data_IF_918046680178
#
_entry.id   IF_918046680178
#
_cell.length_a   1.000
_cell.length_b   1.000
_cell.length_c   1.000
_cell.angle_alpha   90.00
_cell.angle_beta   90.00
_cell.angle_gamma   90.00
#
_symmetry.space_group_name_H-M   'P 1'
#
loop_
_entity.id
_entity.type
_entity.pdbx_description
1 polymer ?
2 non-polymer ?
3 non-polymer ?
4 non-polymer ?
5 water ?
#
# COMPACT_ATOMS: atom_id res chain seq x y z
N UNK A 15 -6.22 27.54 19.70
CA UNK A 15 -5.73 26.56 18.72
C UNK A 15 -4.64 27.13 17.83
N UNK A 16 -3.52 26.42 17.73
CA UNK A 16 -2.49 26.83 16.79
C UNK A 16 -2.89 26.46 15.37
N UNK A 17 -2.38 27.23 14.41
CA UNK A 17 -2.66 27.00 13.00
C UNK A 17 -1.38 26.59 12.29
N UNK A 18 -1.54 25.84 11.20
CA UNK A 18 -0.43 25.45 10.35
C UNK A 18 -0.81 25.78 8.92
N UNK A 19 -0.24 26.86 8.38
CA UNK A 19 -0.39 27.24 6.98
C UNK A 19 -1.87 27.27 6.56
N UNK A 20 -2.63 28.11 7.27
CA UNK A 20 -4.04 28.28 6.98
C UNK A 20 -4.94 27.20 7.51
N UNK A 21 -4.40 26.15 8.11
CA UNK A 21 -5.18 25.03 8.60
C UNK A 21 -5.19 25.06 10.12
N UNK A 22 -6.38 25.16 10.70
CA UNK A 22 -6.53 25.08 12.15
C UNK A 22 -6.42 23.63 12.58
N UNK A 23 -5.63 23.36 13.61
CA UNK A 23 -5.49 22.02 14.19
C UNK A 23 -6.08 22.05 15.60
N UNK A 24 -7.36 21.71 15.70
CA UNK A 24 -8.05 21.67 16.99
C UNK A 24 -7.63 20.46 17.80
N UNK A 25 -6.33 20.32 18.08
CA UNK A 25 -5.79 19.12 18.70
C UNK A 25 -5.42 19.31 20.15
N UNK A 26 -5.75 20.46 20.74
CA UNK A 26 -5.34 20.76 22.09
C UNK A 26 -6.32 20.22 23.12
N UNK A 27 -5.87 20.21 24.39
CA UNK A 27 -4.54 20.68 24.79
C UNK A 27 -3.42 19.62 24.77
N UNK A 28 -3.75 18.38 24.43
CA UNK A 28 -2.75 17.32 24.55
C UNK A 28 -1.59 17.53 23.57
N UNK A 29 -1.88 18.04 22.38
CA UNK A 29 -0.88 18.12 21.31
C UNK A 29 -0.61 19.57 20.97
N UNK A 30 0.66 19.97 21.09
CA UNK A 30 1.10 21.35 20.91
C UNK A 30 2.36 21.38 20.06
N UNK A 31 2.81 22.60 19.75
CA UNK A 31 4.08 22.85 19.04
C UNK A 31 4.12 22.10 17.72
N UNK A 32 3.32 22.60 16.78
CA UNK A 32 3.10 21.92 15.51
C UNK A 32 4.05 22.41 14.43
N UNK A 33 4.34 21.53 13.47
CA UNK A 33 5.17 21.86 12.33
C UNK A 33 4.63 21.13 11.10
N UNK A 34 4.53 21.86 9.99
CA UNK A 34 4.03 21.29 8.75
C UNK A 34 4.95 20.17 8.26
N UNK A 35 4.34 19.09 7.75
CA UNK A 35 5.05 17.98 7.15
C UNK A 35 4.63 17.76 5.70
N UNK A 36 3.33 17.69 5.45
CA UNK A 36 2.83 17.42 4.12
C UNK A 36 1.36 17.77 4.01
N UNK A 37 0.83 17.61 2.81
CA UNK A 37 -0.53 18.07 2.50
C UNK A 37 -1.16 17.19 1.45
N UNK A 38 -2.49 17.17 1.43
CA UNK A 38 -3.24 16.34 0.50
C UNK A 38 -4.52 16.99 -0.01
N UNK A 39 -5.35 16.21 -0.72
CA UNK A 39 -6.53 16.77 -1.37
C UNK A 39 -7.59 17.21 -0.37
N UNK A 40 -7.62 16.60 0.81
CA UNK A 40 -8.48 17.07 1.89
C UNK A 40 -7.84 16.80 3.24
N UNK A 41 -6.51 16.83 3.30
CA UNK A 41 -5.80 16.50 4.51
C UNK A 41 -4.42 17.11 4.56
N UNK A 42 -3.99 17.45 5.77
CA UNK A 42 -2.67 18.00 6.02
C UNK A 42 -2.03 17.25 7.17
N UNK A 43 -0.72 17.00 7.06
CA UNK A 43 0.03 16.25 8.06
C UNK A 43 1.01 17.18 8.76
N UNK A 44 1.05 17.10 10.09
CA UNK A 44 1.96 17.88 10.90
C UNK A 44 2.59 17.00 11.97
N UNK A 45 3.71 17.45 12.50
CA UNK A 45 4.26 16.84 13.70
C UNK A 45 3.80 17.67 14.89
N UNK A 46 3.74 17.03 16.05
CA UNK A 46 3.24 17.73 17.22
C UNK A 46 3.79 17.07 18.47
N UNK A 47 3.90 17.85 19.55
CA UNK A 47 4.35 17.30 20.81
C UNK A 47 3.15 16.70 21.56
N UNK A 48 3.26 15.43 21.92
CA UNK A 48 2.27 14.74 22.75
C UNK A 48 2.62 15.00 24.21
N UNK A 49 1.86 15.92 24.83
CA UNK A 49 2.16 16.33 26.21
C UNK A 49 1.88 15.24 27.24
N UNK A 50 1.17 14.18 26.86
CA UNK A 50 0.98 13.05 27.76
C UNK A 50 2.17 12.10 27.69
N UNK A 51 2.49 11.60 26.49
CA UNK A 51 3.55 10.62 26.34
C UNK A 51 4.93 11.24 26.21
N UNK A 52 5.03 12.57 26.17
CA UNK A 52 6.31 13.28 26.19
C UNK A 52 7.16 12.90 24.98
N UNK A 53 6.52 12.91 23.82
CA UNK A 53 7.16 12.54 22.57
C UNK A 53 6.46 13.27 21.44
N UNK A 54 7.18 13.56 20.37
CA UNK A 54 6.55 14.15 19.21
C UNK A 54 5.89 13.07 18.37
N UNK A 55 4.72 13.41 17.80
CA UNK A 55 3.90 12.49 17.04
C UNK A 55 3.56 13.11 15.70
N UNK A 56 2.92 12.31 14.83
CA UNK A 56 2.40 12.80 13.57
C UNK A 56 0.88 12.89 13.67
N UNK A 57 0.31 13.96 13.12
CA UNK A 57 -1.15 14.15 13.12
C UNK A 57 -1.60 14.54 11.73
N UNK A 58 -2.62 13.85 11.22
CA UNK A 58 -3.22 14.18 9.94
C UNK A 58 -4.62 14.72 10.18
N UNK A 59 -4.88 15.92 9.68
CA UNK A 59 -6.22 16.49 9.69
C UNK A 59 -6.96 16.07 8.44
N UNK A 60 -8.13 15.45 8.61
CA UNK A 60 -8.96 14.99 7.51
C UNK A 60 -10.26 15.77 7.54
N UNK A 61 -10.75 16.19 6.37
CA UNK A 61 -12.01 16.92 6.25
C UNK A 61 -12.84 16.26 5.15
N UNK A 62 -13.38 15.08 5.41
CA UNK A 62 -13.95 14.26 4.32
C UNK A 62 -15.46 14.36 4.13
N UNK A 63 -16.18 15.12 4.94
CA UNK A 63 -17.59 14.83 5.13
C UNK A 63 -18.49 15.38 4.03
N UNK A 64 -17.96 16.23 3.15
CA UNK A 64 -18.75 16.71 2.03
C UNK A 64 -18.75 15.75 0.83
N UNK A 65 -17.92 14.71 0.84
CA UNK A 65 -17.74 13.85 -0.33
C UNK A 65 -17.80 12.39 0.06
N UNK A 66 -18.72 11.66 -0.59
CA UNK A 66 -18.95 10.27 -0.25
C UNK A 66 -17.68 9.43 -0.37
N UNK A 67 -16.93 9.61 -1.47
CA UNK A 67 -15.73 8.81 -1.68
C UNK A 67 -14.69 9.09 -0.59
N UNK A 68 -14.56 10.34 -0.17
CA UNK A 68 -13.63 10.65 0.91
C UNK A 68 -14.07 9.96 2.19
N UNK A 69 -15.38 9.98 2.47
CA UNK A 69 -15.89 9.31 3.66
C UNK A 69 -15.60 7.81 3.61
N UNK A 70 -15.79 7.19 2.43
CA UNK A 70 -15.46 5.79 2.24
C UNK A 70 -14.02 5.48 2.61
N UNK A 71 -13.09 6.22 2.02
CA UNK A 71 -11.67 5.95 2.27
C UNK A 71 -11.30 6.21 3.72
N UNK A 72 -11.89 7.23 4.32
CA UNK A 72 -11.60 7.53 5.72
C UNK A 72 -12.09 6.40 6.62
N UNK A 73 -13.30 5.92 6.39
CA UNK A 73 -13.83 4.84 7.21
C UNK A 73 -12.99 3.58 7.05
N UNK A 74 -12.62 3.23 5.81
CA UNK A 74 -11.78 2.06 5.57
C UNK A 74 -10.47 2.16 6.34
N UNK A 75 -9.79 3.30 6.22
CA UNK A 75 -8.50 3.48 6.91
C UNK A 75 -8.67 3.29 8.41
N UNK A 76 -9.67 3.94 8.99
CA UNK A 76 -9.84 3.90 10.44
C UNK A 76 -10.23 2.50 10.89
N UNK A 77 -11.21 1.89 10.22
CA UNK A 77 -11.67 0.58 10.65
C UNK A 77 -10.56 -0.45 10.56
N UNK A 78 -9.77 -0.43 9.49
CA UNK A 78 -8.73 -1.44 9.34
C UNK A 78 -7.61 -1.21 10.34
N UNK A 79 -7.09 0.02 10.43
CA UNK A 79 -5.96 0.28 11.31
C UNK A 79 -6.33 0.05 12.78
N UNK A 80 -7.57 0.32 13.16
CA UNK A 80 -7.93 0.08 14.56
C UNK A 80 -8.03 -1.39 14.89
N UNK A 81 -8.26 -2.24 13.88
CA UNK A 81 -8.36 -3.68 14.11
C UNK A 81 -7.03 -4.39 14.00
N UNK A 82 -6.12 -3.86 13.22
CA UNK A 82 -4.79 -4.44 13.05
C UNK A 82 -3.88 -4.05 14.20
N UNK A 83 -3.02 -4.98 14.61
CA UNK A 83 -1.94 -4.69 15.56
C UNK A 83 -0.72 -5.47 15.12
N UNK A 84 0.27 -4.77 14.54
CA UNK A 84 1.42 -5.44 13.96
C UNK A 84 2.57 -4.45 13.86
N UNK A 85 3.79 -4.93 14.12
CA UNK A 85 4.96 -4.06 14.17
C UNK A 85 5.23 -3.37 12.84
N UNK A 86 4.82 -3.98 11.71
CA UNK A 86 5.12 -3.42 10.40
C UNK A 86 3.89 -2.78 9.75
N UNK A 87 2.90 -2.41 10.55
CA UNK A 87 1.72 -1.67 10.10
C UNK A 87 1.53 -0.50 11.04
N UNK A 88 1.37 0.70 10.47
CA UNK A 88 1.27 1.88 11.33
C UNK A 88 0.04 1.74 12.23
N UNK A 89 0.19 2.10 13.50
CA UNK A 89 -0.93 2.09 14.41
C UNK A 89 -1.54 3.47 14.56
N UNK A 90 -2.80 3.50 14.98
CA UNK A 90 -3.47 4.75 15.33
C UNK A 90 -3.37 4.92 16.83
N UNK A 91 -2.67 5.98 17.27
CA UNK A 91 -2.48 6.25 18.69
C UNK A 91 -3.69 6.91 19.33
N UNK A 92 -4.41 7.70 18.54
CA UNK A 92 -5.42 8.62 19.06
C UNK A 92 -6.19 9.12 17.85
N UNK A 93 -7.47 9.42 18.06
CA UNK A 93 -8.27 10.12 17.07
C UNK A 93 -8.99 11.25 17.76
N UNK A 94 -8.86 12.45 17.20
CA UNK A 94 -9.43 13.66 17.78
C UNK A 94 -10.56 14.15 16.88
N UNK A 95 -11.73 14.38 17.47
CA UNK A 95 -12.81 15.02 16.74
C UNK A 95 -13.78 15.60 17.76
N UNK A 96 -14.74 16.38 17.25
CA UNK A 96 -15.72 17.05 18.10
C UNK A 96 -16.54 16.03 18.88
N UNK A 97 -17.13 16.44 20.01
CA UNK A 97 -17.89 15.50 20.83
C UNK A 97 -19.21 15.07 20.23
N UNK A 98 -19.73 15.74 19.22
CA UNK A 98 -21.02 15.41 18.62
C UNK A 98 -20.87 15.36 17.11
N UNK A 99 -21.75 14.57 16.45
CA UNK A 99 -21.73 14.51 14.99
C UNK A 99 -21.97 15.89 14.40
N UNK A 100 -22.90 16.65 14.98
CA UNK A 100 -23.24 17.97 14.46
C UNK A 100 -22.01 18.86 14.41
N UNK A 101 -21.15 18.78 15.43
CA UNK A 101 -19.99 19.64 15.51
C UNK A 101 -18.78 19.05 14.81
N UNK A 102 -18.87 17.81 14.34
CA UNK A 102 -17.72 17.15 13.73
C UNK A 102 -17.58 17.59 12.29
N UNK A 103 -16.56 18.39 12.00
CA UNK A 103 -16.23 18.75 10.63
C UNK A 103 -14.91 18.15 10.17
N UNK A 104 -13.99 17.93 11.10
CA UNK A 104 -12.68 17.40 10.81
C UNK A 104 -12.45 16.18 11.67
N UNK A 105 -11.50 15.35 11.27
CA UNK A 105 -11.02 14.26 12.10
C UNK A 105 -9.50 14.29 12.06
N UNK A 106 -8.87 14.10 13.21
CA UNK A 106 -7.42 14.11 13.29
C UNK A 106 -6.95 12.73 13.70
N UNK A 107 -6.10 12.13 12.88
CA UNK A 107 -5.55 10.82 13.18
C UNK A 107 -4.13 11.02 13.68
N UNK A 108 -3.82 10.48 14.85
CA UNK A 108 -2.51 10.60 15.48
C UNK A 108 -1.78 9.28 15.34
N UNK A 109 -0.53 9.33 14.86
CA UNK A 109 0.31 8.17 14.70
C UNK A 109 1.69 8.44 15.26
N UNK A 110 2.46 7.37 15.47
CA UNK A 110 3.88 7.53 15.77
C UNK A 110 4.52 8.40 14.70
N UNK A 111 5.44 9.27 15.10
CA UNK A 111 6.16 10.10 14.14
C UNK A 111 7.23 9.26 13.47
N UNK A 112 7.14 9.17 12.14
CA UNK A 112 8.13 8.44 11.36
C UNK A 112 9.01 9.43 10.61
N UNK A 113 10.32 9.16 10.59
CA UNK A 113 11.27 10.12 10.04
C UNK A 113 11.01 10.41 8.56
N UNK A 114 10.65 9.39 7.79
CA UNK A 114 10.54 9.56 6.35
C UNK A 114 9.65 8.44 5.80
N UNK A 115 9.56 8.37 4.47
CA UNK A 115 8.95 7.22 3.83
C UNK A 115 9.86 6.77 2.69
N UNK A 116 9.56 5.61 2.10
CA UNK A 116 10.50 5.05 1.15
C UNK A 116 10.56 5.88 -0.13
N UNK A 117 9.46 6.53 -0.50
CA UNK A 117 9.50 7.43 -1.65
C UNK A 117 10.51 8.55 -1.43
N UNK A 118 10.40 9.25 -0.31
CA UNK A 118 11.30 10.36 -0.03
C UNK A 118 12.73 9.85 0.10
N UNK A 119 12.91 8.70 0.75
CA UNK A 119 14.24 8.16 0.94
C UNK A 119 14.90 7.84 -0.40
N UNK A 120 14.16 7.22 -1.31
CA UNK A 120 14.74 6.82 -2.59
C UNK A 120 15.01 8.00 -3.51
N UNK A 121 14.45 9.18 -3.23
CA UNK A 121 14.79 10.36 -4.02
C UNK A 121 16.28 10.66 -3.96
N UNK A 122 16.91 10.42 -2.81
CA UNK A 122 18.28 10.86 -2.59
C UNK A 122 19.23 9.80 -2.07
N UNK A 123 18.76 8.66 -1.57
CA UNK A 123 19.63 7.72 -0.88
C UNK A 123 19.68 6.38 -1.60
N UNK A 124 20.88 5.90 -1.88
CA UNK A 124 21.06 4.54 -2.33
C UNK A 124 21.02 3.59 -1.13
N UNK A 125 20.44 2.42 -1.34
CA UNK A 125 20.28 1.46 -0.27
C UNK A 125 21.36 0.38 -0.36
N UNK A 126 21.95 0.03 0.77
CA UNK A 126 22.81 -1.16 0.82
C UNK A 126 21.98 -2.40 0.54
N UNK A 127 22.64 -3.48 0.12
CA UNK A 127 21.91 -4.73 0.00
C UNK A 127 21.30 -5.15 1.32
N UNK A 128 21.98 -4.85 2.43
CA UNK A 128 21.41 -5.19 3.74
C UNK A 128 20.14 -4.41 4.01
N UNK A 129 20.09 -3.14 3.60
CA UNK A 129 18.86 -2.37 3.81
C UNK A 129 17.74 -2.85 2.90
N UNK A 130 18.07 -3.16 1.64
CA UNK A 130 17.05 -3.68 0.73
C UNK A 130 16.44 -4.95 1.31
N UNK A 131 17.31 -5.85 1.79
CA UNK A 131 16.85 -7.11 2.37
C UNK A 131 15.98 -6.87 3.60
N UNK A 132 16.44 -6.02 4.51
CA UNK A 132 15.69 -5.71 5.71
C UNK A 132 14.34 -5.07 5.40
N UNK A 133 14.34 -4.10 4.49
CA UNK A 133 13.10 -3.42 4.11
C UNK A 133 12.13 -4.42 3.50
N UNK A 134 12.62 -5.25 2.57
CA UNK A 134 11.73 -6.19 1.91
C UNK A 134 11.16 -7.18 2.90
N UNK A 135 11.97 -7.63 3.85
CA UNK A 135 11.48 -8.54 4.87
C UNK A 135 10.34 -7.90 5.64
N UNK A 136 10.52 -6.63 6.06
CA UNK A 136 9.49 -5.96 6.85
C UNK A 136 8.23 -5.74 6.04
N UNK A 137 8.37 -5.40 4.75
CA UNK A 137 7.20 -5.22 3.90
C UNK A 137 6.40 -6.52 3.84
N UNK A 138 7.10 -7.63 3.61
CA UNK A 138 6.44 -8.92 3.45
C UNK A 138 5.90 -9.43 4.78
N UNK A 139 6.59 -9.15 5.89
CA UNK A 139 6.07 -9.54 7.19
C UNK A 139 4.75 -8.82 7.48
N UNK A 140 4.71 -7.52 7.21
CA UNK A 140 3.45 -6.79 7.37
C UNK A 140 2.39 -7.29 6.40
N UNK A 141 2.78 -7.52 5.15
CA UNK A 141 1.79 -7.99 4.18
C UNK A 141 1.24 -9.37 4.52
N UNK A 142 2.05 -10.23 5.14
CA UNK A 142 1.54 -11.53 5.57
C UNK A 142 0.37 -11.36 6.53
N UNK A 143 0.52 -10.45 7.50
CA UNK A 143 -0.55 -10.17 8.44
C UNK A 143 -1.78 -9.62 7.74
N UNK A 144 -1.57 -8.65 6.84
CA UNK A 144 -2.68 -8.07 6.09
C UNK A 144 -3.44 -9.15 5.34
N UNK A 145 -2.72 -9.97 4.58
CA UNK A 145 -3.35 -11.02 3.79
C UNK A 145 -3.99 -12.08 4.66
N UNK A 146 -3.40 -12.36 5.83
CA UNK A 146 -4.00 -13.34 6.73
C UNK A 146 -5.33 -12.85 7.28
N UNK A 147 -5.60 -11.55 7.22
CA UNK A 147 -6.88 -10.98 7.61
C UNK A 147 -7.85 -10.95 6.44
N UNK A 148 -7.48 -11.54 5.31
CA UNK A 148 -8.30 -11.54 4.10
C UNK A 148 -8.47 -10.13 3.55
N UNK A 149 -7.50 -9.26 3.84
CA UNK A 149 -7.50 -7.89 3.33
C UNK A 149 -6.46 -7.75 2.24
N UNK A 150 -6.80 -6.97 1.22
CA UNK A 150 -5.90 -6.52 0.18
C UNK A 150 -5.60 -5.05 0.38
N UNK A 151 -4.32 -4.68 0.37
CA UNK A 151 -3.97 -3.27 0.55
C UNK A 151 -4.34 -2.46 -0.68
N UNK A 152 -3.93 -2.94 -1.87
CA UNK A 152 -4.32 -2.42 -3.18
C UNK A 152 -3.72 -1.07 -3.53
N UNK A 153 -2.81 -0.53 -2.73
CA UNK A 153 -2.09 0.66 -3.16
C UNK A 153 -0.69 0.66 -2.56
N UNK A 154 -0.02 -0.49 -2.58
CA UNK A 154 1.35 -0.51 -2.06
C UNK A 154 2.28 0.21 -3.02
N UNK A 155 3.11 1.08 -2.47
CA UNK A 155 4.06 1.88 -3.23
C UNK A 155 5.01 2.51 -2.22
N UNK A 156 6.15 3.06 -2.65
CA UNK A 156 7.12 3.55 -1.65
C UNK A 156 6.57 4.62 -0.72
N UNK A 157 5.67 5.47 -1.19
CA UNK A 157 5.20 6.53 -0.31
C UNK A 157 4.25 6.02 0.78
N UNK A 158 3.80 4.77 0.69
CA UNK A 158 2.97 4.19 1.75
C UNK A 158 3.77 3.25 2.64
N UNK A 159 5.09 3.38 2.64
CA UNK A 159 5.97 2.63 3.52
C UNK A 159 6.70 3.67 4.36
N UNK A 160 6.26 3.85 5.60
CA UNK A 160 6.88 4.79 6.52
C UNK A 160 8.09 4.17 7.18
N UNK A 161 9.06 5.01 7.54
CA UNK A 161 10.33 4.57 8.10
C UNK A 161 10.70 5.49 9.25
N UNK A 162 11.09 4.94 10.38
CA UNK A 162 11.55 5.78 11.46
C UNK A 162 13.08 5.87 11.44
N UNK A 163 13.67 6.54 12.44
CA UNK A 163 15.10 6.81 12.38
C UNK A 163 15.95 5.56 12.53
N UNK A 164 15.36 4.44 12.95
CA UNK A 164 16.11 3.19 13.08
C UNK A 164 15.66 2.22 11.99
N UNK A 165 15.02 2.76 10.97
CA UNK A 165 14.66 2.01 9.77
C UNK A 165 13.64 0.90 10.04
N UNK A 166 12.84 1.09 11.09
CA UNK A 166 11.64 0.28 11.25
C UNK A 166 10.64 0.72 10.19
N UNK A 167 10.03 -0.25 9.49
CA UNK A 167 9.17 0.01 8.34
C UNK A 167 7.73 -0.31 8.71
N UNK A 168 6.81 0.60 8.40
CA UNK A 168 5.40 0.41 8.72
C UNK A 168 4.54 0.78 7.52
N UNK A 169 3.71 -0.17 7.10
CA UNK A 169 2.81 0.04 5.98
C UNK A 169 1.68 0.96 6.42
N UNK A 170 1.32 1.92 5.57
CA UNK A 170 0.24 2.86 5.92
C UNK A 170 -0.73 2.99 4.74
N UNK A 171 -1.77 3.78 4.98
CA UNK A 171 -2.79 4.18 4.01
C UNK A 171 -3.60 3.01 3.47
N UNK A 172 -4.62 2.60 4.21
CA UNK A 172 -5.50 1.52 3.81
C UNK A 172 -6.81 2.03 3.21
N UNK A 173 -6.83 3.29 2.77
CA UNK A 173 -8.07 3.86 2.25
C UNK A 173 -8.58 3.20 0.99
N UNK A 174 -7.73 2.47 0.27
CA UNK A 174 -8.13 1.79 -0.95
C UNK A 174 -8.24 0.28 -0.76
N UNK A 175 -8.13 -0.20 0.48
CA UNK A 175 -8.15 -1.63 0.76
C UNK A 175 -9.52 -2.23 0.51
N UNK A 176 -9.53 -3.56 0.31
CA UNK A 176 -10.76 -4.34 0.15
C UNK A 176 -10.58 -5.70 0.80
N UNK A 177 -11.69 -6.35 1.11
CA UNK A 177 -11.67 -7.77 1.47
C UNK A 177 -11.48 -8.60 0.21
N UNK A 178 -10.58 -9.58 0.28
CA UNK A 178 -10.28 -10.40 -0.89
C UNK A 178 -11.54 -11.12 -1.37
N UNK A 179 -11.64 -11.29 -2.69
CA UNK A 179 -12.82 -11.92 -3.29
C UNK A 179 -12.42 -12.57 -4.61
N UNK A 180 -11.61 -13.62 -4.56
CA UNK A 180 -11.06 -14.18 -5.81
C UNK A 180 -12.12 -14.76 -6.72
N UNK A 181 -13.28 -15.16 -6.18
CA UNK A 181 -14.33 -15.75 -7.01
C UNK A 181 -15.02 -14.72 -7.89
N UNK A 182 -14.87 -13.43 -7.58
CA UNK A 182 -15.49 -12.36 -8.36
C UNK A 182 -14.44 -11.43 -8.95
N UNK A 183 -13.24 -11.94 -9.23
CA UNK A 183 -12.15 -11.09 -9.69
C UNK A 183 -12.19 -10.81 -11.18
N UNK A 184 -12.84 -11.66 -11.99
CA UNK A 184 -12.72 -11.55 -13.43
C UNK A 184 -13.56 -10.41 -13.97
N UNK A 185 -13.01 -9.71 -14.96
CA UNK A 185 -13.73 -8.64 -15.63
C UNK A 185 -13.17 -8.48 -17.04
N UNK A 186 -13.57 -7.41 -17.71
CA UNK A 186 -13.18 -7.19 -19.09
C UNK A 186 -11.89 -6.39 -19.25
N UNK A 187 -11.63 -6.07 -20.52
CA UNK A 187 -10.36 -5.50 -20.98
C UNK A 187 -10.37 -3.97 -20.83
N UNK A 188 -9.33 -3.43 -20.20
CA UNK A 188 -9.10 -1.97 -20.12
C UNK A 188 -10.21 -1.25 -19.34
N UNK A 189 -10.72 -1.90 -18.30
CA UNK A 189 -11.74 -1.22 -17.52
C UNK A 189 -11.31 -0.84 -16.12
N UNK A 190 -10.35 -1.55 -15.54
CA UNK A 190 -10.12 -1.47 -14.11
C UNK A 190 -9.00 -0.50 -13.78
N UNK A 191 -9.12 0.07 -12.57
CA UNK A 191 -8.33 1.19 -12.06
C UNK A 191 -8.05 0.86 -10.59
N UNK A 192 -7.08 -0.02 -10.37
CA UNK A 192 -6.64 -0.44 -9.05
C UNK A 192 -5.18 -0.05 -8.88
N UNK A 193 -4.82 0.40 -7.67
CA UNK A 193 -3.46 0.79 -7.33
C UNK A 193 -2.96 2.01 -8.09
N UNK A 194 -1.76 2.46 -7.73
CA UNK A 194 -1.13 3.57 -8.43
C UNK A 194 -0.41 3.02 -9.65
N UNK A 195 -0.43 3.78 -10.76
CA UNK A 195 -0.12 3.24 -12.08
C UNK A 195 1.17 2.42 -12.11
N UNK A 196 2.28 2.98 -11.62
CA UNK A 196 3.56 2.28 -11.76
C UNK A 196 3.59 0.94 -11.02
N UNK A 197 2.70 0.73 -10.06
CA UNK A 197 2.73 -0.43 -9.17
C UNK A 197 1.58 -1.38 -9.47
N UNK A 198 0.95 -1.21 -10.62
CA UNK A 198 -0.29 -1.87 -10.99
C UNK A 198 0.02 -3.13 -11.78
N UNK A 199 -0.48 -4.28 -11.33
CA UNK A 199 -0.21 -5.57 -11.98
C UNK A 199 -0.77 -5.63 -13.40
N UNK A 200 -0.15 -6.42 -14.30
CA UNK A 200 -0.60 -6.42 -15.68
C UNK A 200 -2.05 -6.85 -15.83
N UNK A 201 -2.53 -7.77 -14.98
CA UNK A 201 -3.89 -8.27 -15.14
C UNK A 201 -4.95 -7.20 -14.86
N UNK A 202 -4.61 -6.14 -14.11
CA UNK A 202 -5.58 -5.05 -13.91
C UNK A 202 -6.04 -4.49 -15.24
N UNK A 203 -5.11 -4.33 -16.18
CA UNK A 203 -5.46 -3.82 -17.50
C UNK A 203 -6.10 -4.87 -18.39
N UNK A 204 -5.99 -6.15 -18.02
CA UNK A 204 -6.42 -7.23 -18.89
C UNK A 204 -7.77 -7.82 -18.50
N UNK A 205 -7.91 -8.25 -17.23
CA UNK A 205 -9.11 -9.02 -16.90
C UNK A 205 -9.36 -9.12 -15.39
N UNK A 206 -8.76 -8.27 -14.56
CA UNK A 206 -8.86 -8.43 -13.12
C UNK A 206 -9.35 -7.15 -12.46
N UNK A 207 -10.24 -7.30 -11.47
CA UNK A 207 -10.69 -6.20 -10.65
C UNK A 207 -9.78 -5.92 -9.47
N UNK A 208 -8.69 -6.67 -9.32
CA UNK A 208 -7.82 -6.45 -8.17
C UNK A 208 -8.37 -6.95 -6.85
N UNK A 209 -9.07 -8.09 -6.87
CA UNK A 209 -9.67 -8.69 -5.70
C UNK A 209 -8.92 -9.93 -5.23
N UNK A 210 -7.68 -10.13 -5.67
CA UNK A 210 -6.90 -11.27 -5.21
C UNK A 210 -5.58 -10.78 -4.66
N UNK A 211 -5.01 -11.58 -3.75
CA UNK A 211 -3.80 -11.18 -3.04
C UNK A 211 -2.61 -10.95 -3.97
N UNK A 212 -2.61 -11.61 -5.13
CA UNK A 212 -1.51 -11.45 -6.07
C UNK A 212 -1.33 -10.00 -6.54
N UNK A 213 -2.37 -9.17 -6.47
CA UNK A 213 -2.22 -7.76 -6.84
C UNK A 213 -1.17 -7.08 -5.95
N UNK A 214 -1.15 -7.44 -4.68
CA UNK A 214 -0.23 -6.79 -3.74
C UNK A 214 1.19 -7.29 -3.96
N UNK A 215 1.33 -8.57 -4.29
CA UNK A 215 2.68 -9.11 -4.50
C UNK A 215 3.33 -8.42 -5.68
N UNK A 216 2.57 -8.19 -6.76
CA UNK A 216 3.12 -7.44 -7.89
C UNK A 216 3.68 -6.10 -7.42
N UNK A 217 2.89 -5.37 -6.61
CA UNK A 217 3.36 -4.06 -6.16
C UNK A 217 4.65 -4.19 -5.38
N UNK A 218 4.74 -5.20 -4.51
CA UNK A 218 5.98 -5.38 -3.75
C UNK A 218 7.15 -5.64 -4.68
N UNK A 219 6.93 -6.43 -5.72
CA UNK A 219 8.00 -6.63 -6.68
C UNK A 219 8.45 -5.33 -7.32
N UNK A 220 7.49 -4.46 -7.66
CA UNK A 220 7.83 -3.16 -8.23
C UNK A 220 8.66 -2.35 -7.24
N UNK A 221 8.32 -2.43 -5.95
CA UNK A 221 9.05 -1.70 -4.92
C UNK A 221 10.46 -2.27 -4.78
N UNK A 222 10.60 -3.58 -4.78
CA UNK A 222 11.93 -4.19 -4.71
C UNK A 222 12.80 -3.71 -5.86
N UNK A 223 12.27 -3.74 -7.08
CA UNK A 223 13.04 -3.26 -8.22
C UNK A 223 13.46 -1.81 -8.03
N UNK A 224 12.57 -1.00 -7.47
CA UNK A 224 12.86 0.40 -7.27
C UNK A 224 13.93 0.58 -6.20
N UNK A 225 13.92 -0.28 -5.17
CA UNK A 225 14.98 -0.24 -4.16
C UNK A 225 16.33 -0.60 -4.75
N UNK A 226 16.35 -1.44 -5.78
CA UNK A 226 17.62 -1.88 -6.36
C UNK A 226 18.28 -0.80 -7.20
N UNK A 227 17.52 0.15 -7.75
CA UNK A 227 18.09 1.12 -8.68
C UNK A 227 17.65 2.56 -8.47
N UNK A 228 16.74 2.85 -7.54
CA UNK A 228 16.22 4.19 -7.28
C UNK A 228 15.41 4.75 -8.45
N UNK A 229 14.94 3.89 -9.36
CA UNK A 229 14.09 4.29 -10.47
C UNK A 229 12.92 3.33 -10.55
N UNK A 230 11.72 3.82 -10.83
CA UNK A 230 10.60 2.89 -11.06
C UNK A 230 10.89 1.96 -12.22
N UNK A 231 10.60 0.67 -12.04
CA UNK A 231 10.94 -0.30 -13.07
C UNK A 231 9.99 -0.21 -14.26
N UNK A 232 8.73 0.15 -14.03
CA UNK A 232 7.71 0.24 -15.09
C UNK A 232 7.09 1.63 -15.09
N UNK A 233 7.80 2.64 -15.60
CA UNK A 233 7.31 4.03 -15.49
C UNK A 233 6.35 4.44 -16.59
N UNK A 234 5.18 3.80 -16.62
CA UNK A 234 4.21 4.14 -17.65
C UNK A 234 3.82 5.61 -17.55
N UNK A 235 3.65 6.25 -18.70
CA UNK A 235 3.37 7.68 -18.73
C UNK A 235 1.90 8.00 -18.61
N UNK A 236 1.05 6.98 -18.66
CA UNK A 236 -0.39 7.10 -18.52
C UNK A 236 -0.93 5.68 -18.43
N UNK A 237 -2.24 5.57 -18.19
CA UNK A 237 -2.86 4.29 -17.87
C UNK A 237 -2.58 3.24 -18.95
N UNK A 238 -2.69 3.62 -20.21
CA UNK A 238 -2.55 2.65 -21.29
C UNK A 238 -1.09 2.29 -21.55
N UNK A 239 -0.16 3.16 -21.19
CA UNK A 239 1.26 2.92 -21.39
C UNK A 239 1.82 1.87 -20.43
N UNK A 240 1.13 1.60 -19.32
CA UNK A 240 1.73 0.80 -18.26
C UNK A 240 2.02 -0.62 -18.72
N UNK A 241 1.10 -1.24 -19.47
CA UNK A 241 1.32 -2.59 -19.96
C UNK A 241 2.51 -2.64 -20.94
N UNK A 242 2.73 -1.56 -21.70
CA UNK A 242 3.87 -1.50 -22.61
C UNK A 242 5.18 -1.70 -21.85
N UNK A 243 5.33 -1.02 -20.72
CA UNK A 243 6.58 -1.11 -19.97
C UNK A 243 6.72 -2.49 -19.37
N UNK A 244 5.63 -3.05 -18.85
CA UNK A 244 5.70 -4.38 -18.23
C UNK A 244 6.13 -5.40 -19.27
N UNK A 245 5.44 -5.41 -20.42
CA UNK A 245 5.77 -6.38 -21.46
C UNK A 245 7.12 -6.10 -22.09
N UNK A 246 7.57 -4.84 -22.08
CA UNK A 246 8.88 -4.52 -22.62
C UNK A 246 10.00 -5.18 -21.86
N UNK A 247 9.79 -5.49 -20.59
CA UNK A 247 10.81 -6.14 -19.78
C UNK A 247 10.53 -7.63 -19.61
N UNK A 248 9.29 -8.02 -19.30
CA UNK A 248 9.00 -9.44 -19.15
C UNK A 248 9.01 -10.18 -20.47
N UNK A 249 8.82 -9.49 -21.60
CA UNK A 249 8.65 -10.14 -22.89
C UNK A 249 7.25 -10.68 -23.06
N UNK A 250 7.03 -11.30 -24.23
CA UNK A 250 5.72 -11.85 -24.57
C UNK A 250 5.32 -12.95 -23.59
N UNK A 251 4.07 -12.99 -23.13
CA UNK A 251 3.62 -14.12 -22.32
C UNK A 251 3.57 -15.41 -23.12
N UNK A 252 3.80 -16.51 -22.41
CA UNK A 252 3.76 -17.85 -22.98
C UNK A 252 2.33 -18.21 -23.41
N UNK A 253 2.23 -19.23 -24.28
CA UNK A 253 0.94 -19.77 -24.66
C UNK A 253 0.15 -20.22 -23.44
N UNK A 254 0.80 -20.90 -22.50
CA UNK A 254 0.14 -21.34 -21.29
C UNK A 254 -0.46 -20.15 -20.53
N UNK A 255 0.30 -19.08 -20.40
CA UNK A 255 -0.20 -17.91 -19.67
C UNK A 255 -1.34 -17.23 -20.42
N UNK A 256 -1.26 -17.20 -21.76
CA UNK A 256 -2.38 -16.65 -22.54
C UNK A 256 -3.61 -17.54 -22.41
N UNK A 257 -3.41 -18.86 -22.37
CA UNK A 257 -4.55 -19.77 -22.24
C UNK A 257 -5.29 -19.57 -20.92
N UNK A 258 -4.64 -18.96 -19.93
CA UNK A 258 -5.32 -18.64 -18.67
C UNK A 258 -6.17 -17.37 -18.75
N UNK A 259 -6.09 -16.63 -19.85
CA UNK A 259 -6.90 -15.43 -20.07
C UNK A 259 -8.05 -15.83 -21.00
N UNK A 260 -9.23 -16.06 -20.45
CA UNK A 260 -10.30 -16.50 -21.32
C UNK A 260 -10.94 -15.33 -22.05
N UNK A 261 -10.89 -14.13 -21.47
CA UNK A 261 -11.50 -12.98 -22.13
C UNK A 261 -10.84 -12.73 -23.48
N UNK A 262 -11.67 -12.68 -24.54
CA UNK A 262 -11.14 -12.69 -25.90
C UNK A 262 -10.51 -11.34 -26.26
N UNK A 263 -11.08 -10.23 -25.77
CA UNK A 263 -10.48 -8.94 -26.09
C UNK A 263 -9.10 -8.81 -25.49
N UNK A 264 -8.95 -9.25 -24.24
CA UNK A 264 -7.63 -9.20 -23.59
C UNK A 264 -6.65 -10.15 -24.26
N UNK A 265 -7.05 -11.40 -24.49
CA UNK A 265 -6.12 -12.34 -25.14
C UNK A 265 -5.74 -11.85 -26.53
N UNK A 266 -6.71 -11.39 -27.31
CA UNK A 266 -6.39 -10.98 -28.67
C UNK A 266 -5.52 -9.74 -28.73
N UNK A 267 -5.66 -8.84 -27.75
CA UNK A 267 -4.73 -7.73 -27.69
C UNK A 267 -3.30 -8.25 -27.54
N UNK A 268 -3.07 -9.16 -26.60
CA UNK A 268 -1.71 -9.69 -26.42
C UNK A 268 -1.24 -10.44 -27.66
N UNK A 269 -2.15 -11.16 -28.31
CA UNK A 269 -1.75 -11.92 -29.49
C UNK A 269 -1.41 -11.01 -30.66
N UNK A 270 -1.93 -9.79 -30.66
CA UNK A 270 -1.72 -8.85 -31.75
C UNK A 270 -0.34 -8.22 -31.69
N UNK A 271 0.36 -8.37 -30.57
CA UNK A 271 1.64 -7.72 -30.36
C UNK A 271 2.76 -8.51 -31.02
N UNK A 272 3.79 -7.83 -31.52
CA UNK A 272 4.98 -8.54 -31.98
C UNK A 272 5.65 -9.26 -30.83
N UNK A 273 6.34 -10.35 -31.17
CA UNK A 273 7.14 -11.10 -30.20
C UNK A 273 8.20 -10.19 -29.57
N UNK A 274 8.26 -10.20 -28.24
CA UNK A 274 9.23 -9.46 -27.45
C UNK A 274 9.99 -10.42 -26.55
N UNK A 275 11.32 -10.31 -26.56
CA UNK A 275 12.16 -11.10 -25.67
C UNK A 275 12.21 -10.53 -24.26
N UNK A 276 12.38 -11.42 -23.28
CA UNK A 276 12.59 -11.00 -21.91
C UNK A 276 13.93 -10.26 -21.77
N UNK A 277 13.93 -9.19 -21.00
CA UNK A 277 15.15 -8.50 -20.61
C UNK A 277 15.64 -9.13 -19.31
N UNK A 278 16.83 -9.72 -19.27
CA UNK A 278 17.27 -10.41 -18.04
C UNK A 278 17.43 -9.42 -16.91
N UNK A 279 16.99 -9.85 -15.72
CA UNK A 279 17.09 -8.98 -14.55
C UNK A 279 18.53 -8.57 -14.28
N UNK A 280 19.49 -9.47 -14.53
CA UNK A 280 20.86 -9.13 -14.16
C UNK A 280 21.49 -8.15 -15.14
N UNK A 281 20.89 -7.94 -16.31
CA UNK A 281 21.33 -6.83 -17.17
C UNK A 281 20.72 -5.52 -16.73
N UNK A 282 19.48 -5.53 -16.22
CA UNK A 282 18.87 -4.33 -15.67
C UNK A 282 19.49 -3.93 -14.35
N UNK A 283 19.91 -4.91 -13.54
CA UNK A 283 20.45 -4.68 -12.19
C UNK A 283 21.77 -5.41 -12.03
N UNK A 284 22.83 -4.95 -12.68
CA UNK A 284 24.10 -5.70 -12.64
C UNK A 284 24.77 -5.72 -11.28
N UNK A 285 24.40 -4.82 -10.37
CA UNK A 285 24.95 -4.79 -9.02
C UNK A 285 24.16 -5.63 -8.02
N UNK A 286 23.00 -6.17 -8.42
CA UNK A 286 22.10 -6.75 -7.44
C UNK A 286 22.53 -8.15 -7.02
N UNK A 287 22.20 -8.48 -5.77
CA UNK A 287 22.29 -9.83 -5.24
C UNK A 287 21.50 -10.80 -6.13
N UNK A 288 22.13 -11.91 -6.53
CA UNK A 288 21.44 -12.86 -7.41
C UNK A 288 20.19 -13.43 -6.75
N UNK A 289 20.20 -13.60 -5.43
CA UNK A 289 19.01 -14.12 -4.75
C UNK A 289 17.89 -13.09 -4.75
N UNK A 290 18.25 -11.80 -4.65
CA UNK A 290 17.24 -10.75 -4.75
C UNK A 290 16.57 -10.79 -6.12
N UNK A 291 17.37 -11.01 -7.18
CA UNK A 291 16.80 -11.02 -8.52
C UNK A 291 15.95 -12.27 -8.75
N UNK A 292 16.32 -13.38 -8.12
CA UNK A 292 15.48 -14.57 -8.23
C UNK A 292 14.12 -14.33 -7.60
N UNK A 293 14.11 -13.70 -6.43
CA UNK A 293 12.85 -13.37 -5.78
C UNK A 293 12.08 -12.32 -6.56
N UNK A 294 12.78 -11.31 -7.09
CA UNK A 294 12.13 -10.29 -7.91
C UNK A 294 11.39 -10.93 -9.08
N UNK A 295 12.05 -11.87 -9.76
CA UNK A 295 11.42 -12.55 -10.89
C UNK A 295 10.13 -13.26 -10.47
N UNK A 296 10.13 -13.87 -9.29
CA UNK A 296 8.95 -14.61 -8.82
C UNK A 296 7.82 -13.68 -8.42
N UNK A 297 8.13 -12.48 -7.91
CA UNK A 297 7.07 -11.52 -7.62
C UNK A 297 6.55 -10.84 -8.88
N UNK A 298 7.42 -10.57 -9.85
CA UNK A 298 7.02 -9.93 -11.11
C UNK A 298 6.74 -10.96 -12.19
N UNK A 299 6.02 -12.00 -11.81
CA UNK A 299 5.58 -13.05 -12.73
C UNK A 299 4.27 -12.64 -13.37
N UNK A 300 4.19 -12.78 -14.70
CA UNK A 300 3.03 -12.25 -15.44
C UNK A 300 1.74 -12.91 -15.00
N UNK A 301 1.74 -14.23 -14.96
CA UNK A 301 0.54 -14.99 -14.63
C UNK A 301 0.28 -14.89 -13.14
N UNK A 302 -0.83 -14.28 -12.71
CA UNK A 302 -1.04 -14.12 -11.26
C UNK A 302 -1.19 -15.43 -10.52
N UNK A 303 -1.60 -16.51 -11.22
CA UNK A 303 -1.69 -17.81 -10.55
C UNK A 303 -0.32 -18.42 -10.29
N UNK A 304 0.69 -18.08 -11.08
CA UNK A 304 2.04 -18.58 -10.86
C UNK A 304 2.87 -17.66 -9.97
N UNK A 305 2.38 -16.45 -9.73
CA UNK A 305 3.12 -15.47 -8.93
C UNK A 305 3.27 -15.95 -7.50
N UNK A 306 4.46 -15.71 -6.93
CA UNK A 306 4.73 -16.15 -5.57
C UNK A 306 3.78 -15.49 -4.58
N UNK A 307 3.39 -16.23 -3.54
CA UNK A 307 2.55 -15.69 -2.48
C UNK A 307 3.41 -15.21 -1.33
N UNK A 308 2.80 -14.44 -0.42
CA UNK A 308 3.57 -13.74 0.60
C UNK A 308 4.35 -14.72 1.49
N UNK A 309 3.76 -15.86 1.87
CA UNK A 309 4.49 -16.75 2.76
C UNK A 309 5.64 -17.45 2.05
N UNK A 310 5.48 -17.73 0.74
CA UNK A 310 6.61 -18.26 -0.02
C UNK A 310 7.71 -17.24 -0.13
N UNK A 311 7.35 -15.98 -0.35
CA UNK A 311 8.36 -14.93 -0.47
C UNK A 311 9.16 -14.79 0.80
N UNK A 312 8.52 -14.88 1.97
CA UNK A 312 9.24 -14.80 3.23
C UNK A 312 10.25 -15.93 3.36
N UNK A 313 9.95 -17.09 2.78
CA UNK A 313 10.79 -18.28 2.87
C UNK A 313 11.87 -18.34 1.80
N UNK A 314 11.95 -17.32 0.95
CA UNK A 314 12.91 -17.33 -0.14
C UNK A 314 14.33 -17.15 0.41
N UNK A 315 15.34 -17.82 -0.18
CA UNK A 315 16.72 -17.68 0.32
C UNK A 315 17.21 -16.26 0.51
N UNK A 316 16.75 -15.29 -0.29
CA UNK A 316 17.19 -13.92 -0.11
C UNK A 316 16.93 -13.43 1.30
N UNK A 317 15.85 -13.90 1.94
CA UNK A 317 15.46 -13.41 3.25
C UNK A 317 15.84 -14.37 4.39
N UNK A 318 16.76 -15.31 4.14
CA UNK A 318 17.06 -16.36 5.11
C UNK A 318 17.59 -15.81 6.43
N UNK A 319 18.25 -14.65 6.42
CA UNK A 319 18.79 -14.11 7.68
C UNK A 319 17.69 -13.67 8.64
N UNK A 320 16.50 -13.38 8.12
CA UNK A 320 15.39 -12.87 8.91
C UNK A 320 14.24 -13.86 9.07
N UNK A 321 14.10 -14.80 8.16
CA UNK A 321 12.89 -15.63 8.12
C UNK A 321 12.70 -16.42 9.41
N UNK A 322 11.53 -16.27 10.02
CA UNK A 322 11.17 -16.99 11.22
C UNK A 322 9.66 -17.01 11.33
N UNK A 323 9.01 -18.07 10.82
CA UNK A 323 7.53 -18.08 10.77
C UNK A 323 6.88 -17.90 12.13
N UNK A 324 7.51 -18.36 13.21
CA UNK A 324 6.93 -18.17 14.53
C UNK A 324 6.98 -16.72 14.98
N UNK A 325 7.75 -15.88 14.30
CA UNK A 325 7.83 -14.45 14.59
C UNK A 325 7.27 -13.62 13.43
N UNK A 326 6.35 -14.21 12.65
CA UNK A 326 5.68 -13.57 11.53
C UNK A 326 4.20 -13.78 11.76
N UNK A 327 3.59 -12.99 12.64
CA UNK A 327 2.25 -13.31 13.13
C UNK A 327 1.17 -13.05 12.10
N UNK A 328 0.02 -13.69 12.33
CA UNK A 328 -1.16 -13.50 11.51
C UNK A 328 -2.28 -12.90 12.37
N UNK A 329 -3.32 -12.46 11.68
CA UNK A 329 -4.42 -11.76 12.34
C UNK A 329 -5.31 -12.73 13.10
N UNK A 330 -5.85 -12.25 14.23
CA UNK A 330 -6.67 -13.11 15.10
C UNK A 330 -7.93 -13.58 14.37
N UNK A 331 -8.50 -12.76 13.53
CA UNK A 331 -9.64 -13.16 12.74
C UNK A 331 -9.77 -12.24 11.54
N UNK A 332 -9.97 -12.79 10.35
CA UNK A 332 -10.04 -11.96 9.16
C UNK A 332 -11.30 -11.11 9.14
N UNK A 333 -11.24 -10.04 8.36
CA UNK A 333 -12.45 -9.41 7.88
C UNK A 333 -13.19 -10.42 7.01
N UNK A 334 -14.50 -10.49 7.18
CA UNK A 334 -15.24 -11.61 6.61
C UNK A 334 -16.05 -11.25 5.38
N UNK A 339 -19.90 -0.24 1.45
CA UNK A 339 -19.63 1.18 1.64
C UNK A 339 -19.97 2.00 0.39
N UNK A 340 -20.09 1.32 -0.75
CA UNK A 340 -20.34 2.03 -2.00
C UNK A 340 -21.76 2.58 -2.07
N UNK A 341 -22.71 1.96 -1.36
CA UNK A 341 -24.10 2.37 -1.41
C UNK A 341 -24.50 3.35 -0.32
N UNK A 342 -23.62 3.60 0.64
CA UNK A 342 -24.02 4.39 1.82
C UNK A 342 -23.89 5.87 1.53
N UNK A 343 -24.90 6.67 1.83
CA UNK A 343 -24.75 8.13 1.70
C UNK A 343 -23.74 8.66 2.70
N UNK A 344 -23.19 9.82 2.39
CA UNK A 344 -22.13 10.36 3.23
C UNK A 344 -22.61 10.60 4.65
N UNK A 345 -23.92 10.81 4.85
CA UNK A 345 -24.45 10.99 6.19
C UNK A 345 -24.31 9.72 7.01
N UNK A 346 -24.58 8.57 6.41
CA UNK A 346 -24.40 7.30 7.12
C UNK A 346 -22.92 7.03 7.35
N UNK A 347 -22.07 7.38 6.39
CA UNK A 347 -20.64 7.18 6.57
C UNK A 347 -20.12 8.06 7.71
N UNK A 348 -20.64 9.28 7.82
CA UNK A 348 -20.20 10.14 8.91
C UNK A 348 -20.56 9.53 10.25
N UNK A 349 -21.78 8.99 10.35
CA UNK A 349 -22.21 8.34 11.57
C UNK A 349 -21.31 7.16 11.92
N UNK A 350 -20.90 6.39 10.90
CA UNK A 350 -20.01 5.26 11.14
C UNK A 350 -18.63 5.73 11.58
N UNK A 351 -18.13 6.81 11.00
CA UNK A 351 -16.84 7.35 11.41
C UNK A 351 -16.93 7.87 12.85
N UNK A 352 -18.02 8.54 13.19
CA UNK A 352 -18.25 8.97 14.56
C UNK A 352 -18.20 7.79 15.53
N UNK A 353 -18.92 6.72 15.19
CA UNK A 353 -18.97 5.56 16.06
C UNK A 353 -17.61 4.88 16.18
N UNK A 354 -16.89 4.74 15.05
CA UNK A 354 -15.59 4.08 15.07
C UNK A 354 -14.56 4.84 15.90
N UNK A 355 -14.73 6.15 16.05
CA UNK A 355 -13.74 6.98 16.73
C UNK A 355 -14.10 7.26 18.18
N UNK A 356 -15.24 6.72 18.65
CA UNK A 356 -15.74 7.03 19.98
C UNK A 356 -14.79 6.56 21.08
N UNK A 357 -14.05 5.48 20.85
CA UNK A 357 -13.22 4.90 21.91
C UNK A 357 -12.16 5.87 22.41
N UNK A 358 -11.84 6.91 21.63
CA UNK A 358 -10.79 7.84 21.98
C UNK A 358 -11.30 9.06 22.71
N UNK A 359 -12.61 9.16 22.89
CA UNK A 359 -13.21 10.25 23.66
C UNK A 359 -13.06 9.98 25.15
N UNK A 360 -12.82 11.03 25.95
CA UNK A 360 -12.56 12.39 25.47
X LIG B 1 -2.50 -15.55 4.20
X LIG B 1 -2.68 -14.94 2.86
X LIG B 1 -2.03 -17.29 3.98
X LIG B 1 -0.96 -14.88 4.90
X LIG C 1 2.54 6.90 -11.51
X LIG C 1 2.65 5.80 -10.50
X LIG C 1 0.94 7.73 -11.36
X LIG C 1 3.57 8.29 -10.96
X LIG D 1 20.03 8.06 -5.53
X LIG D 1 19.17 8.32 -6.72
X LIG D 1 21.26 6.77 -5.92
X LIG D 1 21.14 9.47 -5.27
X LIG E 1 -10.82 -21.44 -23.16
X LIG E 1 -11.59 -22.69 -22.90
X LIG E 1 -9.12 -21.84 -23.68
X LIG E 1 -11.46 -20.65 -24.65
X LIG F 1 2.94 -20.38 -6.96
X LIG F 1 4.13 -21.12 -6.43
X LIG F 1 1.85 -21.56 -7.83
X LIG F 1 1.85 -19.93 -5.58
X LIG G 1 -3.49 6.39 -14.03
X LIG G 1 -4.47 7.05 -14.91
X LIG G 1 -4.21 5.61 -13.03
X LIG G 1 -2.67 7.40 -13.37
X LIG G 1 -2.63 5.47 -14.77
X LIG H 1 -12.02 3.84 -3.90
X LIG H 1 -13.37 3.61 -4.40
X LIG H 1 -12.09 4.66 -2.69
X LIG H 1 -11.38 2.57 -3.60
X LIG H 1 -11.24 4.55 -4.92
X LIG I 1 5.62 11.19 9.78
X LIG I 1 4.04 10.90 8.06
X LIG I 1 3.38 10.00 8.81
X LIG I 1 2.37 10.23 6.93
X LIG I 1 0.22 8.63 6.32
X LIG I 1 -0.94 9.23 7.12
X LIG I 1 0.55 13.80 3.52
X LIG I 1 0.30 14.86 3.54
X LIG I 1 3.89 11.97 5.80
X LIG I 1 3.19 13.11 3.90
X LIG I 1 2.17 12.37 3.06
X LIG I 1 4.37 11.27 4.53
X LIG I 1 3.83 9.69 10.03
X LIG I 1 4.56 12.49 3.70
X LIG I 1 -1.88 9.70 9.33
X LIG I 1 -1.24 10.41 10.52
X LIG I 1 3.16 8.81 10.77
X LIG I 1 4.94 10.26 10.53
X LIG I 1 5.16 11.50 8.51
X LIG I 1 2.33 9.58 8.10
X LIG I 1 -0.85 9.15 8.45
X LIG I 1 3.42 11.04 6.88
X LIG I 1 0.81 12.72 3.50
X LIG I 1 -1.88 9.78 6.54
X LIG I 1 2.85 12.85 5.30
X LIG I 1 5.57 13.30 4.30
X LIG I 1 5.64 10.65 4.76
X LIG I 1 1.20 10.02 5.63
X LIG I 1 -0.04 11.70 10.04
#
# INVERSE_FOLDING_TARGET
HHHHHHMAAAAAAGPEMVRGQVFDVGPRYTNLSYIGEGAYGMVCSAYDNLNKVRVAIKKISPFEHQTYCQRTLREIKILLRFRHENIIGINDIIRAPTIEQMKDVYIVQDLMETDLYKLLKTQHLSNDHICYFLYQILRGLKYIHSANVLHRDLKPSNLLLNTTCDLKICDFGLARVADPDHDHTGFLTEYVATRWYRAPEIMLNSKGYTKSIDIWSVGCILAEMLSNRPIFPGKHYLDQLNHILGILGSPSQEDLNCIINLKARNYLLSLPHKNKVPWNRLFPNADSKALDLLDKMLTFNPHKRIEVEQALAHPYLEQYYDPSDEPIAEAPFKFDMELDDLPKEKLKELIFEETARFQPGYRS
DMS S O C1 C2
DMS S O C1 C2
DMS S O C1 C2
DMS S O C1 C2
DMS S O C1 C2
SO4 S O1 O2 O3 O4
SO4 S O1 O2 O3 O4
E3K C2 C3 C4 C5 C6 C7 N8 N9 C10 C11 C12 C14 C1 C13 C8 C9 N1 N2 N3 N4 N5 N6 N7 O1 O2 O3 O4 S1 S2
#
